data_IF_391385943536
#
_entry.id   IF_391385943536
#
_cell.length_a   1.000
_cell.length_b   1.000
_cell.length_c   1.000
_cell.angle_alpha   90.00
_cell.angle_beta   90.00
_cell.angle_gamma   90.00
#
_symmetry.space_group_name_H-M   'P 1'
#
loop_
_entity.id
_entity.type
_entity.pdbx_description
1 polymer ?
#
# COMPACT_ATOMS: atom_id res chain seq x y z
N UNK A 1 4.71 2.34 -22.44
CA UNK A 1 5.69 2.86 -21.86
C UNK A 1 7.11 2.83 -22.61
N UNK A 2 8.22 3.65 -22.20
CA UNK A 2 9.50 3.33 -22.76
C UNK A 2 10.13 2.49 -22.57
N UNK A 3 11.03 1.97 -23.18
CA UNK A 3 12.55 0.91 -22.73
C UNK A 3 12.95 1.25 -21.58
N UNK A 4 13.59 2.50 -21.43
CA UNK A 4 14.57 3.11 -20.23
C UNK A 4 13.24 3.64 -18.95
N UNK A 5 12.46 3.83 -19.05
CA UNK A 5 11.93 4.03 -17.54
C UNK A 5 11.27 2.57 -17.04
N UNK A 6 11.33 1.50 -17.56
CA UNK A 6 11.17 -0.01 -17.46
C UNK A 6 12.64 -0.57 -17.06
N UNK A 7 13.50 -0.09 -17.67
CA UNK A 7 15.17 -0.32 -17.44
C UNK A 7 15.31 0.17 -16.31
N UNK A 8 14.86 1.52 -15.82
CA UNK A 8 15.30 2.30 -14.74
C UNK A 8 14.31 2.06 -13.39
N UNK A 9 12.91 1.32 -13.66
CA UNK A 9 12.50 1.22 -12.63
C UNK A 9 13.27 -0.34 -11.59
N UNK A 10 13.46 -1.73 -13.05
CA UNK A 10 14.43 -2.54 -12.64
C UNK A 10 15.55 -2.18 -11.76
N UNK A 11 16.72 -1.65 -12.38
CA UNK A 11 17.19 -0.74 -11.98
C UNK A 11 17.06 -0.20 -10.27
N UNK A 12 16.19 0.60 -9.73
CA UNK A 12 15.99 1.12 -8.49
C UNK A 12 15.44 -0.10 -7.64
N UNK A 13 14.61 -0.99 -7.82
CA UNK A 13 13.56 -1.57 -6.95
C UNK A 13 13.86 -3.43 -7.04
N UNK A 14 14.49 -3.97 -8.18
CA UNK A 14 14.58 -5.11 -8.23
C UNK A 14 15.45 -5.71 -6.55
N UNK A 15 15.87 -5.18 -6.37
CA UNK A 15 16.33 -5.69 -4.72
C UNK A 15 15.84 -5.01 -3.64
N UNK A 16 15.16 -4.55 -3.97
CA UNK A 16 14.25 -3.98 -2.83
C UNK A 16 13.53 -4.78 -1.88
N UNK A 17 13.16 -4.80 -0.83
CA UNK A 17 12.41 -6.58 -0.30
C UNK A 17 11.49 -6.92 -0.22
N UNK A 18 10.87 -5.89 -0.76
CA UNK A 18 9.17 -5.24 -0.39
C UNK A 18 8.42 -5.47 -1.88
N UNK A 19 7.48 -6.12 -2.63
CA UNK A 19 6.60 -6.02 -3.87
C UNK A 19 6.56 -4.85 -4.12
N UNK A 20 7.31 -4.56 -5.42
CA UNK A 20 7.15 -2.84 -5.88
C UNK A 20 6.33 -2.72 -7.30
N UNK A 21 5.51 -1.66 -7.43
CA UNK A 21 4.65 -1.82 -8.99
C UNK A 21 4.67 -0.31 -9.47
N UNK A 22 5.01 -0.86 -10.93
CA UNK A 22 5.08 0.69 -11.19
C UNK A 22 3.71 0.40 -12.07
N UNK A 23 2.80 1.55 -11.83
CA UNK A 23 1.03 1.35 -11.94
C UNK A 23 1.01 2.46 -13.06
N UNK A 24 0.47 2.32 -14.13
CA UNK A 24 -0.15 3.70 -14.86
C UNK A 24 -1.76 4.40 -14.03
N UNK A 25 -1.89 5.70 -14.67
CA UNK A 25 -3.08 6.45 -13.72
C UNK A 25 -4.37 5.93 -13.75
N UNK A 26 -4.69 4.94 -14.31
CA UNK A 26 -5.97 3.77 -14.35
C UNK A 26 -6.02 2.77 -13.78
N UNK A 27 -4.67 2.77 -12.97
CA UNK A 27 -4.34 1.27 -11.77
C UNK A 27 -3.45 0.16 -12.42
N UNK A 28 -3.40 0.09 -13.83
CA UNK A 28 -3.29 -0.80 -14.58
C UNK A 28 -1.17 -0.93 -14.10
N UNK A 29 -1.38 -2.30 -13.74
CA UNK A 29 0.32 -2.58 -13.04
C UNK A 29 0.91 -2.74 -14.86
N UNK A 30 1.89 -2.07 -14.70
CA UNK A 30 2.79 -1.96 -15.92
C UNK A 30 4.17 -2.37 -15.70
N UNK A 31 4.74 -2.66 -14.59
CA UNK A 31 6.00 -3.54 -14.05
C UNK A 31 6.01 -4.00 -12.73
N UNK A 32 6.47 -4.71 -12.32
CA UNK A 32 6.72 -5.28 -11.10
C UNK A 32 8.18 -5.92 -10.61
N UNK A 33 8.78 -5.77 -9.33
CA UNK A 33 10.24 -6.03 -9.19
C UNK A 33 10.14 -7.36 -8.56
N UNK A 34 11.26 -8.08 -8.52
CA UNK A 34 11.40 -9.42 -8.28
C UNK A 34 10.74 -10.05 -7.13
N UNK A 35 10.71 -9.26 -6.09
CA UNK A 35 9.97 -9.65 -4.55
C UNK A 35 8.21 -9.85 -5.50
N UNK A 36 7.78 -8.43 -5.51
CA UNK A 36 6.21 -8.46 -6.08
C UNK A 36 6.07 -9.86 -7.01
N UNK A 37 7.22 -10.31 -8.36
CA UNK A 37 7.02 -11.50 -9.33
C UNK A 37 7.39 -12.83 -8.23
N UNK A 38 8.20 -13.04 -7.56
CA UNK A 38 8.18 -14.18 -6.74
C UNK A 38 6.62 -14.36 -5.92
N UNK A 39 5.87 -13.48 -5.81
CA UNK A 39 4.68 -13.23 -5.13
C UNK A 39 3.41 -13.60 -6.10
N UNK A 40 3.32 -13.48 -7.48
CA UNK A 40 3.03 -13.72 -8.74
C UNK A 40 1.97 -12.64 -8.96
N UNK A 41 2.81 -11.31 -9.00
CA UNK A 41 1.62 -10.13 -9.00
C UNK A 41 1.38 -10.13 -10.61
N UNK A 42 0.32 -9.97 -11.04
CA UNK A 42 -0.47 -9.77 -12.00
C UNK A 42 0.00 -8.38 -12.82
N UNK A 43 0.94 -8.01 -13.25
CA UNK A 43 1.35 -7.21 -14.96
C UNK A 43 -0.29 -7.46 -15.70
N UNK A 44 -0.19 -5.81 -16.27
CA UNK A 44 -1.56 -5.93 -16.93
C UNK A 44 -2.77 -5.78 -16.45
N UNK A 45 -3.28 -6.34 -15.20
CA UNK A 45 -4.10 -6.45 -14.53
C UNK A 45 -4.40 -4.68 -13.19
N UNK A 46 -5.30 -4.19 -13.14
CA UNK A 46 -5.63 -2.94 -12.30
C UNK A 46 -5.23 -3.78 -10.66
N UNK A 47 -4.48 -2.67 -10.13
CA UNK A 47 -3.94 -2.58 -8.83
C UNK A 47 -5.31 -2.98 -7.75
N UNK A 48 -6.41 -2.18 -7.98
CA UNK A 48 -7.76 -2.10 -7.48
C UNK A 48 -8.33 -3.15 -7.83
N UNK A 49 -8.44 -4.26 -9.02
CA UNK A 49 -8.97 -5.17 -8.85
C UNK A 49 -8.18 -6.92 -8.30
N UNK A 50 -7.21 -6.52 -7.52
CA UNK A 50 -6.33 -7.43 -6.65
C UNK A 50 -7.01 -7.45 -5.13
N UNK A 51 -7.24 -8.84 -4.89
CA UNK A 51 -8.42 -8.63 -3.70
C UNK A 51 -9.95 -8.32 -3.84
N UNK A 52 -10.16 -7.86 -2.73
CA UNK A 52 -11.48 -7.42 -2.34
C UNK A 52 -11.67 -5.43 -3.14
N UNK A 53 -12.62 -4.96 -3.54
CA UNK A 53 -12.78 -3.51 -3.73
C UNK A 53 -12.19 -2.80 -2.06
N UNK A 54 -12.71 -3.40 -0.68
CA UNK A 54 -12.99 -3.04 0.32
C UNK A 54 -11.84 -2.80 0.68
N UNK A 55 -10.72 -3.49 0.40
CA UNK A 55 -9.26 -3.25 1.07
C UNK A 55 -8.51 -1.88 0.00
N UNK A 56 -8.86 -1.96 -1.17
CA UNK A 56 -8.46 -0.43 -1.75
C UNK A 56 -9.45 0.96 -1.49
N UNK A 57 -10.18 0.99 -0.87
CA UNK A 57 -10.75 2.22 0.01
C UNK A 57 -10.09 3.54 0.61
N UNK A 58 -9.08 2.90 0.75
CA UNK A 58 -7.88 3.95 1.46
C UNK A 58 -7.22 4.78 -0.20
N UNK A 59 -7.45 4.17 -1.19
CA UNK A 59 -6.27 4.44 -2.02
C UNK A 59 -6.25 5.83 -2.70
N UNK A 60 -4.35 5.78 -2.55
CA UNK A 60 -4.01 7.89 -2.53
C UNK A 60 -3.54 7.92 -3.86
N UNK A 61 -3.79 7.44 -4.78
CA UNK A 61 -2.93 7.28 -6.50
C UNK A 61 -3.75 8.70 -6.90
N UNK A 62 -4.95 8.43 -6.70
CA UNK A 62 -5.39 9.99 -7.29
C UNK A 62 -4.97 11.30 -6.67
N UNK A 63 -4.70 11.64 -5.17
CA UNK A 63 -4.29 12.80 -4.39
C UNK A 63 -2.99 12.76 -4.58
N UNK A 64 -1.98 11.36 -4.87
CA UNK A 64 -0.50 11.82 -5.79
C UNK A 64 -0.38 12.29 -6.73
N UNK A 65 -1.14 11.69 -7.88
CA UNK A 65 -1.50 12.38 -9.27
C UNK A 65 -1.78 13.90 -9.00
N UNK A 66 -2.96 13.90 -8.81
CA UNK A 66 -3.30 15.44 -9.22
C UNK A 66 -2.25 16.29 -8.40
N UNK A 67 -1.95 15.74 -7.18
CA UNK A 67 -0.28 17.12 -6.82
C UNK A 67 1.04 17.07 -7.24
N UNK A 68 1.06 15.95 -7.94
CA UNK A 68 2.31 15.37 -8.62
C UNK A 68 3.64 15.23 -7.20
N UNK A 69 3.35 14.52 -6.25
CA UNK A 69 4.02 14.42 -4.90
C UNK A 69 3.46 12.97 -4.43
N UNK A 70 4.90 12.62 -3.63
CA UNK A 70 4.37 11.08 -3.04
C UNK A 70 3.63 12.01 -1.59
N UNK A 71 2.97 10.58 -2.31
CA UNK A 71 1.69 10.48 -0.74
C UNK A 71 2.03 8.79 0.13
N UNK A 72 2.14 9.41 1.21
CA UNK A 72 2.40 8.59 2.06
C UNK A 72 1.56 7.71 3.02
N UNK A 73 1.12 7.04 3.78
CA UNK A 73 -0.34 6.26 4.59
C UNK A 73 0.24 4.91 5.54
N UNK A 74 0.53 5.44 6.35
CA UNK A 74 0.41 4.52 7.67
C UNK A 74 -0.92 3.95 8.02
N UNK A 75 -0.87 2.12 7.62
CA UNK A 75 -2.46 1.99 8.57
C UNK A 75 -2.53 0.62 9.04
N UNK A 76 -3.21 0.26 9.98
CA UNK A 76 -3.33 -1.22 10.64
C UNK A 76 -4.81 -2.01 9.11
N UNK A 77 -4.29 -2.98 8.53
CA UNK A 77 -5.16 -3.38 7.61
C UNK A 77 -5.47 -4.94 8.62
N UNK A 78 -7.15 -5.00 8.64
CA UNK A 78 -7.20 -5.85 9.31
C UNK A 78 -6.87 -7.25 8.58
N UNK A 79 -7.58 -7.30 7.58
CA UNK A 79 -7.27 -8.22 6.66
C UNK A 79 -6.37 -8.93 6.32
N UNK A 80 -5.45 -8.34 6.72
CA UNK A 80 -3.16 -9.28 6.53
C UNK A 80 -2.64 -9.27 7.69
N UNK A 81 -3.91 -8.68 9.36
CA UNK A 81 -3.40 -8.14 10.58
C UNK A 81 -1.93 -7.84 10.45
N UNK A 82 -1.89 -6.78 9.31
CA UNK A 82 -0.52 -5.74 9.50
C UNK A 82 -0.55 -4.76 9.16
N UNK A 83 0.44 -4.05 10.07
CA UNK A 83 0.65 -2.43 9.70
C UNK A 83 1.37 -2.12 8.51
N UNK A 84 1.15 -1.52 7.19
CA UNK A 84 1.00 -1.38 5.94
C UNK A 84 1.59 0.00 6.10
N UNK A 85 3.40 0.87 5.74
CA UNK A 85 3.48 1.70 5.23
C UNK A 85 3.12 2.03 3.81
N UNK A 86 2.50 2.59 3.56
CA UNK A 86 2.27 2.79 2.02
C UNK A 86 2.38 3.98 1.12
N UNK A 87 3.10 3.64 -0.05
CA UNK A 87 3.35 5.06 -0.68
C UNK A 87 2.74 4.86 -2.29
N UNK A 88 2.37 6.17 -2.89
CA UNK A 88 2.21 6.26 -4.01
C UNK A 88 2.79 7.52 -4.69
N UNK A 89 3.64 7.62 -5.81
CA UNK A 89 5.03 8.37 -5.89
C UNK A 89 5.17 8.40 -7.22
N UNK A 90 4.21 9.73 -7.76
CA UNK A 90 4.03 10.03 -9.49
C UNK A 90 5.79 10.08 -9.79
N UNK A 91 5.58 9.45 -11.18
CA UNK A 91 7.14 9.83 -11.82
C UNK A 91 7.26 10.89 -12.32
N UNK A 92 8.64 11.95 -11.97
CA UNK A 92 8.86 13.67 -12.43
C UNK A 92 9.07 13.26 -13.58
N UNK A 93 8.58 13.77 -14.34
CA UNK A 93 8.39 14.12 -16.19
C UNK A 93 7.51 13.29 -16.50
N UNK A 94 6.94 12.65 -16.09
CA UNK A 94 5.84 11.39 -16.51
C UNK A 94 4.85 11.21 -16.02
N UNK A 95 3.73 12.27 -16.38
CA UNK A 95 2.53 12.44 -15.85
C UNK A 95 1.73 11.29 -15.73
N UNK A 96 1.79 9.89 -16.14
CA UNK A 96 0.30 9.22 -16.15
C UNK A 96 0.92 7.81 -15.47
N UNK A 97 2.14 7.90 -14.96
CA UNK A 97 2.84 6.66 -14.02
C UNK A 97 3.27 7.23 -12.60
N UNK A 98 3.27 6.25 -11.98
CA UNK A 98 3.57 6.32 -10.19
C UNK A 98 3.91 5.21 -10.24
N UNK A 99 4.69 4.98 -8.48
CA UNK A 99 5.40 3.69 -7.89
C UNK A 99 4.79 3.33 -6.85
N UNK A 100 4.12 2.36 -6.53
CA UNK A 100 3.09 2.09 -5.46
C UNK A 100 3.69 0.68 -4.85
N UNK A 101 4.05 0.64 -3.30
CA UNK A 101 4.10 -0.53 -2.61
C UNK A 101 4.03 0.05 -1.20
N UNK A 102 3.22 -1.34 -0.81
CA UNK A 102 3.43 -1.32 0.75
C UNK A 102 4.39 -1.95 1.53
N UNK A 103 4.60 -1.32 2.70
CA UNK A 103 5.84 -2.28 3.45
C UNK A 103 5.29 -2.90 4.62
N UNK A 104 5.19 -3.85 5.24
CA UNK A 104 5.20 -4.54 6.59
C UNK A 104 5.92 -3.71 7.44
N UNK A 105 5.35 -2.86 8.54
CA UNK A 105 6.09 -2.51 9.37
C UNK A 105 5.69 -2.98 10.80
N UNK A 106 4.75 -4.07 10.83
CA UNK A 106 4.22 -4.56 11.40
C UNK A 106 5.02 -4.79 13.30
N UNK A 107 6.06 -5.30 13.41
CA UNK A 107 7.46 -5.40 14.47
C UNK A 107 8.07 -3.86 14.24
N UNK A 108 7.84 -2.87 13.86
CA UNK A 108 8.19 -1.64 14.18
C UNK A 108 7.05 -1.07 14.47
N UNK A 109 6.17 -0.92 14.43
CA UNK A 109 5.21 -0.36 14.52
C UNK A 109 4.48 0.33 16.28
N UNK A 110 4.48 1.38 16.39
CA UNK A 110 3.55 1.79 17.58
C UNK A 110 2.39 1.47 17.74
N UNK A 111 2.07 0.90 19.61
CA UNK A 111 0.75 0.31 19.63
C UNK A 111 -0.46 0.99 19.00
N UNK A 112 -0.56 2.62 19.28
CA UNK A 112 -1.69 2.88 18.87
C UNK A 112 -1.90 2.91 17.37
N UNK A 113 -1.07 1.98 16.69
CA UNK A 113 -1.36 1.94 15.08
C UNK A 113 -2.26 0.45 14.91
N UNK A 114 -2.56 -0.12 16.56
CA UNK A 114 -3.46 -1.25 16.31
C UNK A 114 -4.48 -1.08 16.73
N UNK A 115 -5.49 -1.68 16.38
CA UNK A 115 -6.57 -1.75 17.36
C UNK A 115 -7.08 -1.54 18.49
N UNK A 116 -7.68 -1.08 19.19
CA UNK A 116 -7.43 -1.02 20.86
C UNK A 116 -8.18 -2.72 20.96
N UNK A 117 -7.14 -3.35 21.82
CA UNK A 117 -7.41 -4.50 22.16
C UNK A 117 -8.65 -4.03 23.61
N UNK A 118 -9.90 -4.74 23.06
CA UNK A 118 -11.12 -4.71 24.14
C UNK A 118 -11.05 -5.50 25.23
N UNK A 119 -10.58 -4.82 26.34
CA UNK A 119 -10.27 -5.40 27.61
C UNK A 119 -9.31 -4.96 28.62
N UNK A 120 -8.71 -3.53 27.81
CA UNK A 120 -7.37 -2.70 29.11
C UNK A 120 -8.65 -1.89 30.15
N UNK A 121 -9.45 -1.99 29.75
CA UNK A 121 -10.44 -1.01 31.41
C UNK A 121 -10.37 -1.62 31.91
N UNK A 122 -9.20 -1.49 32.47
CA UNK A 122 -9.10 -1.31 34.95
C UNK A 122 -9.39 0.21 34.95
N UNK A 123 -10.72 0.52 34.49
CA UNK A 123 -11.59 1.67 35.24
C UNK A 123 -12.88 0.81 35.71
N UNK A 124 -13.43 0.96 36.29
CA UNK A 124 -14.63 0.15 37.11
C UNK A 124 -15.95 0.75 36.46
N UNK A 125 -16.37 0.34 35.60
CA UNK A 125 -17.84 0.36 35.15
C UNK A 125 -18.64 -0.87 35.49
N UNK A 126 -18.68 -0.09 36.80
CA UNK A 126 -20.32 -0.36 37.70
C UNK A 126 -21.77 0.02 37.09
N UNK A 127 -21.87 -0.92 36.85
CA UNK A 127 -23.72 -1.26 36.40
C UNK A 127 -23.86 -0.54 34.55
N UNK A 128 -24.28 -1.65 34.18
CA UNK A 128 -25.86 -1.48 33.68
C UNK A 128 -26.40 -2.74 33.03
N UNK A 129 -27.67 -3.14 33.63
CA UNK A 129 -28.91 -3.92 33.91
C UNK A 129 -28.74 -4.44 32.22
N UNK A 130 -28.63 -6.04 32.07
CA UNK A 130 -29.26 -6.53 30.97
C UNK A 130 -30.97 -7.20 31.56
N UNK A 131 -31.89 -6.63 30.91
CA UNK A 131 -33.13 -7.39 30.59
C UNK A 131 -32.91 -8.46 29.64
#
# INVERSE_FOLDING_TARGET
>A
MSEEIRSNFHLFWDNFPFPVMLVHRDRTIVEVNSAAKAMEYPVGTRCCDMGEKKFHAGCRANMALREQAGVREVAYYEHLGQVIDGYWIPLSGVADLYVHFGIDITEHAADRLFPEKCGDTRSGCSSCSCE
#
